data_IF_046344322691
#
_entry.id   IF_046344322691
#
_cell.length_a   1.000
_cell.length_b   1.000
_cell.length_c   1.000
_cell.angle_alpha   90.00
_cell.angle_beta   90.00
_cell.angle_gamma   90.00
#
_symmetry.space_group_name_H-M   'P 1'
#
loop_
_entity.id
_entity.type
_entity.pdbx_description
1 polymer ?
#
# COMPACT_ATOMS: atom_id res chain seq x y z
N UNK A 1 -68.96 -77.76 13.58
CA UNK A 1 -69.20 -76.29 14.38
C UNK A 1 -68.36 -75.77 15.23
N UNK A 2 -67.89 -74.30 15.29
CA UNK A 2 -67.14 -73.74 15.91
C UNK A 2 -65.73 -73.87 15.24
N UNK A 3 -64.27 -72.73 14.70
CA UNK A 3 -65.03 -70.96 14.84
C UNK A 3 -63.87 -70.64 13.94
N UNK A 4 -64.41 -69.86 13.44
CA UNK A 4 -63.71 -69.15 12.35
C UNK A 4 -62.90 -67.40 12.86
N UNK A 5 -61.46 -67.17 13.34
CA UNK A 5 -61.30 -66.01 13.67
C UNK A 5 -60.60 -65.65 12.63
N UNK A 6 -61.06 -64.24 12.18
CA UNK A 6 -61.11 -63.17 11.28
C UNK A 6 -60.09 -62.11 12.10
N UNK A 7 -58.44 -62.41 11.97
CA UNK A 7 -58.04 -61.87 12.79
C UNK A 7 -57.01 -60.82 11.52
N UNK A 8 -57.62 -59.49 11.44
CA UNK A 8 -57.35 -58.33 10.71
C UNK A 8 -55.94 -57.58 10.99
N UNK A 9 -54.74 -58.26 10.25
CA UNK A 9 -53.65 -57.13 10.63
C UNK A 9 -53.51 -56.09 9.86
N UNK A 10 -53.81 -54.89 10.48
CA UNK A 10 -53.49 -53.82 9.43
C UNK A 10 -52.42 -53.67 9.36
N UNK A 11 -51.55 -53.22 8.19
CA UNK A 11 -50.24 -53.14 8.28
C UNK A 11 -49.82 -51.75 7.94
N UNK A 12 -49.30 -50.96 9.36
CA UNK A 12 -48.59 -49.53 9.30
C UNK A 12 -47.62 -49.63 8.38
N UNK A 13 -47.52 -49.19 6.94
CA UNK A 13 -46.16 -49.01 6.51
C UNK A 13 -45.87 -47.44 6.59
N UNK A 14 -44.39 -47.71 7.84
CA UNK A 14 -43.84 -46.15 8.14
C UNK A 14 -43.39 -46.03 6.79
N UNK A 15 -43.66 -45.07 6.44
CA UNK A 15 -42.72 -43.65 5.74
C UNK A 15 -42.11 -43.25 6.29
N UNK A 16 -40.58 -43.46 6.07
CA UNK A 16 -39.52 -42.83 6.38
C UNK A 16 -39.53 -41.71 5.06
N UNK A 17 -39.80 -40.43 5.47
CA UNK A 17 -39.38 -39.11 5.13
C UNK A 17 -37.84 -39.59 5.24
N UNK A 18 -37.07 -38.75 3.92
CA UNK A 18 -35.84 -38.50 3.76
C UNK A 18 -35.86 -37.12 3.51
N UNK A 19 -35.65 -36.14 4.48
CA UNK A 19 -35.86 -34.78 4.16
C UNK A 19 -33.79 -34.95 3.76
N UNK A 20 -34.07 -34.48 1.98
CA UNK A 20 -33.05 -33.98 1.78
C UNK A 20 -32.60 -32.46 2.97
N UNK A 21 -31.68 -32.28 3.61
CA UNK A 21 -31.42 -31.18 3.85
C UNK A 21 -30.61 -30.93 2.62
N UNK A 22 -31.12 -29.94 1.90
CA UNK A 22 -30.69 -28.32 1.33
C UNK A 22 -29.24 -28.18 2.40
N UNK A 23 -28.07 -28.66 1.66
CA UNK A 23 -27.16 -28.17 2.36
C UNK A 23 -27.55 -27.04 2.42
N UNK A 24 -27.26 -26.01 3.51
CA UNK A 24 -26.70 -24.77 3.66
C UNK A 24 -25.57 -24.76 3.40
N UNK A 25 -24.98 -23.67 1.71
CA UNK A 25 -23.34 -23.77 1.53
C UNK A 25 -23.38 -22.45 2.69
N UNK A 26 -22.21 -22.89 3.65
CA UNK A 26 -21.80 -22.04 4.46
C UNK A 26 -21.38 -21.01 4.49
N UNK A 27 -22.16 -19.73 3.99
CA UNK A 27 -21.61 -18.46 3.58
C UNK A 27 -20.34 -18.22 4.77
N UNK A 28 -19.27 -18.25 3.88
CA UNK A 28 -17.72 -17.68 4.50
C UNK A 28 -17.81 -16.69 5.31
N UNK A 29 -17.49 -16.42 6.84
CA UNK A 29 -17.36 -15.53 6.75
C UNK A 29 -16.22 -14.61 6.99
N UNK A 30 -14.87 -15.09 7.02
CA UNK A 30 -13.61 -15.35 6.37
C UNK A 30 -13.44 -14.04 5.76
N UNK A 31 -11.95 -13.75 6.12
CA UNK A 31 -11.95 -12.47 5.44
C UNK A 31 -10.23 -12.27 4.71
N UNK A 32 -9.90 -11.94 3.48
CA UNK A 32 -8.71 -11.77 3.26
C UNK A 32 -8.43 -10.50 3.67
N UNK A 33 -7.25 -10.85 4.86
CA UNK A 33 -6.69 -9.13 5.65
C UNK A 33 -5.39 -8.94 5.30
N UNK A 34 -5.07 -7.59 4.82
CA UNK A 34 -4.20 -7.57 4.54
C UNK A 34 -3.20 -6.63 5.35
N UNK A 35 -1.85 -6.54 5.72
CA UNK A 35 -0.92 -5.93 6.80
C UNK A 35 -0.41 -5.51 6.04
N UNK A 36 0.26 -4.38 6.59
CA UNK A 36 1.14 -3.45 6.08
C UNK A 36 2.70 -4.06 6.86
N UNK A 37 3.91 -4.25 6.09
CA UNK A 37 5.13 -4.12 6.86
C UNK A 37 5.92 -3.09 6.05
N UNK A 38 7.27 -2.62 6.86
CA UNK A 38 7.94 -1.82 6.50
C UNK A 38 9.17 -2.26 6.71
N UNK A 39 10.54 -2.43 5.64
CA UNK A 39 11.36 -3.33 5.89
C UNK A 39 12.47 -2.32 5.31
N UNK A 40 14.13 -2.18 5.75
CA UNK A 40 14.58 -1.64 5.51
C UNK A 40 16.15 -2.59 4.71
N UNK A 41 15.44 -3.62 5.29
CA UNK A 41 16.44 -4.27 4.92
C UNK A 41 16.30 -5.86 3.57
N UNK A 42 14.50 -5.12 3.17
CA UNK A 42 14.46 -5.81 2.00
C UNK A 42 15.17 -5.17 1.01
N UNK A 43 15.62 -6.19 -0.22
CA UNK A 43 16.00 -5.66 -1.52
C UNK A 43 15.80 -4.33 -1.74
N UNK A 44 16.51 -3.50 -2.60
CA UNK A 44 15.95 -2.27 -3.28
C UNK A 44 15.76 -2.97 -4.81
N UNK A 45 15.08 -2.52 -5.12
CA UNK A 45 14.60 -2.59 -6.29
C UNK A 45 14.42 -1.61 -7.57
N UNK A 46 14.06 -1.60 -8.82
CA UNK A 46 13.78 -0.96 -9.96
C UNK A 46 12.60 -0.91 -10.22
N UNK A 47 12.16 0.32 -11.66
CA UNK A 47 10.67 -0.37 -12.09
C UNK A 47 10.41 -1.68 -12.45
N UNK A 48 11.47 -2.35 -12.82
CA UNK A 48 11.08 -3.52 -13.76
C UNK A 48 11.80 -5.24 -12.80
N UNK A 49 11.77 -3.93 -11.34
CA UNK A 49 11.56 -5.55 -10.38
C UNK A 49 13.06 -5.98 -10.46
N UNK A 50 14.68 -5.39 -10.26
CA UNK A 50 15.73 -6.03 -10.72
C UNK A 50 16.22 -5.72 -9.24
N UNK A 51 17.38 -5.49 -8.73
CA UNK A 51 18.10 -5.25 -7.62
C UNK A 51 18.45 -4.09 -8.29
N UNK A 52 18.79 -2.95 -7.51
CA UNK A 52 19.17 -1.56 -8.11
C UNK A 52 20.45 -0.74 -6.98
N UNK A 53 21.44 -0.20 -7.28
CA UNK A 53 22.23 0.35 -6.64
C UNK A 53 21.31 2.43 -6.64
N UNK A 54 21.80 3.03 -5.52
CA UNK A 54 21.48 4.70 -5.62
C UNK A 54 22.05 4.98 -6.73
N UNK A 55 21.98 5.73 -8.02
CA UNK A 55 22.63 6.36 -8.53
C UNK A 55 23.87 7.38 -8.05
N UNK A 56 24.80 7.54 -8.97
CA UNK A 56 25.97 8.14 -8.93
C UNK A 56 25.66 9.24 -8.67
N UNK A 57 26.36 10.38 -7.71
CA UNK A 57 26.02 11.80 -7.13
C UNK A 57 23.97 11.72 -6.56
N UNK A 58 23.91 10.74 -6.15
CA UNK A 58 23.03 11.01 -5.32
C UNK A 58 23.01 10.45 -3.76
N UNK A 59 22.51 10.96 -2.62
CA UNK A 59 22.53 10.15 -1.53
C UNK A 59 21.38 9.72 -1.37
N UNK A 60 20.99 8.45 -0.04
CA UNK A 60 19.80 7.95 0.48
C UNK A 60 19.73 7.33 1.08
N UNK A 61 18.43 7.55 2.14
CA UNK A 61 18.53 7.04 3.30
C UNK A 61 17.47 6.06 3.60
N UNK A 62 17.67 5.74 4.51
CA UNK A 62 16.14 4.51 5.31
C UNK A 62 15.28 5.43 5.58
N UNK A 63 14.03 5.69 5.25
CA UNK A 63 12.95 6.39 6.05
C UNK A 63 12.39 5.59 7.10
N UNK A 64 11.96 5.98 7.94
CA UNK A 64 11.08 6.02 9.12
C UNK A 64 9.69 6.15 9.20
N UNK A 65 8.71 4.84 8.40
CA UNK A 65 7.57 5.27 8.02
C UNK A 65 6.66 4.99 8.77
N UNK A 66 5.53 5.59 9.20
CA UNK A 66 4.76 6.05 9.85
C UNK A 66 3.24 5.03 9.44
N UNK A 67 3.26 5.82 8.33
CA UNK A 67 1.98 5.31 7.88
C UNK A 67 2.00 5.09 6.16
N UNK A 68 1.13 4.09 6.15
CA UNK A 68 1.10 4.06 4.17
C UNK A 68 -0.38 3.67 3.62
N UNK A 69 -0.91 4.43 2.68
CA UNK A 69 -2.29 4.19 1.83
C UNK A 69 -2.44 3.57 0.73
N UNK A 70 -3.19 2.58 0.13
CA UNK A 70 -3.28 2.38 -1.02
C UNK A 70 -4.40 2.66 -1.64
N UNK A 71 -5.19 2.82 -3.02
CA UNK A 71 -6.02 2.93 -3.24
C UNK A 71 -6.40 1.96 -4.25
N UNK A 72 -5.77 0.82 -4.50
CA UNK A 72 -6.01 -0.48 -5.49
C UNK A 72 -5.56 -1.93 -4.88
N UNK A 73 -6.23 -2.75 -4.87
CA UNK A 73 -5.88 -4.03 -4.89
C UNK A 73 -6.22 -5.05 -5.81
N UNK A 74 -5.95 -5.46 -6.61
CA UNK A 74 -5.60 -6.64 -7.31
C UNK A 74 -5.55 -8.19 -7.16
N UNK A 75 -6.03 -8.83 -7.36
CA UNK A 75 -5.26 -10.55 -7.31
C UNK A 75 -5.36 -10.71 -9.14
N UNK A 76 -4.13 -11.16 -9.22
CA UNK A 76 -4.26 -11.31 -10.79
C UNK A 76 -3.70 -13.01 -11.13
N UNK A 77 -4.20 -14.01 -11.33
CA UNK A 77 -4.37 -15.31 -11.75
C UNK A 77 -2.74 -15.47 -12.07
N UNK A 78 -2.28 -14.79 -13.10
CA UNK A 78 -1.08 -15.34 -13.79
C UNK A 78 -0.10 -14.05 -14.43
N UNK A 79 1.06 -14.54 -14.77
CA UNK A 79 1.83 -13.15 -15.46
C UNK A 79 1.30 -12.17 -16.76
N UNK A 80 0.29 -13.02 -17.57
CA UNK A 80 -0.73 -12.30 -18.27
C UNK A 80 -1.50 -12.24 -18.42
N UNK A 81 -2.44 -11.89 -16.95
CA UNK A 81 -3.44 -10.65 -16.34
C UNK A 81 -2.79 -9.45 -16.78
N UNK A 82 -3.92 -8.75 -17.51
CA UNK A 82 -3.78 -7.42 -18.07
C UNK A 82 -4.12 -6.48 -16.37
N UNK A 83 -3.62 -5.90 -16.43
CA UNK A 83 -3.83 -4.61 -15.25
C UNK A 83 -5.46 -4.41 -15.11
N UNK A 84 -6.11 -4.22 -13.85
CA UNK A 84 -7.58 -4.25 -14.12
C UNK A 84 -8.66 -5.11 -14.60
N UNK A 85 -7.59 -6.09 -14.85
CA UNK A 85 -8.79 -7.64 -15.62
C UNK A 85 -8.77 -8.89 -14.69
N UNK A 86 -7.84 -8.67 -13.40
CA UNK A 86 -7.73 -9.97 -11.75
C UNK A 86 -9.05 -9.32 -11.41
N UNK A 87 -8.72 -10.04 -10.22
CA UNK A 87 -9.96 -9.77 -8.88
C UNK A 87 -9.46 -8.13 -8.74
N UNK A 88 -10.18 -7.81 -8.48
CA UNK A 88 -10.33 -6.18 -7.90
C UNK A 88 -10.97 -5.92 -6.84
N UNK A 89 -10.31 -6.47 -5.65
CA UNK A 89 -10.68 -6.80 -4.14
C UNK A 89 -10.55 -5.59 -3.32
N UNK A 90 -9.91 -4.20 -3.59
CA UNK A 90 -10.42 -3.04 -3.69
C UNK A 90 -10.01 -1.73 -4.23
N UNK A 91 -10.86 -1.00 -3.80
CA UNK A 91 -10.48 0.52 -4.62
C UNK A 91 -10.96 1.52 -3.39
N UNK A 92 -10.28 2.19 -3.19
CA UNK A 92 -10.82 3.74 -2.37
C UNK A 92 -11.32 4.50 -3.27
N UNK A 93 -12.20 5.39 -2.58
CA UNK A 93 -13.23 6.81 -3.14
C UNK A 93 -12.45 7.66 -4.24
N UNK A 94 -12.62 7.71 -5.04
CA UNK A 94 -12.05 8.80 -5.77
C UNK A 94 -12.98 9.82 -6.26
N UNK A 95 -12.90 11.18 -6.58
CA UNK A 95 -13.48 12.43 -7.03
C UNK A 95 -12.81 13.33 -8.25
N UNK A 96 -13.85 14.11 -8.90
CA UNK A 96 -13.70 14.68 -9.77
C UNK A 96 -13.73 16.49 -9.16
N UNK A 97 -13.62 16.58 -7.92
CA UNK A 97 -13.75 17.81 -7.58
C UNK A 97 -12.55 19.08 -7.88
N UNK A 98 -11.59 18.48 -7.92
CA UNK A 98 -10.41 19.02 -8.71
C UNK A 98 -10.26 19.11 -9.97
N UNK A 99 -11.24 18.79 -10.74
CA UNK A 99 -11.85 18.50 -12.72
C UNK A 99 -11.53 17.04 -12.65
N UNK A 100 -10.39 16.66 -13.11
CA UNK A 100 -9.72 15.29 -13.13
C UNK A 100 -10.08 14.57 -12.26
N UNK A 101 -10.33 13.24 -12.95
CA UNK A 101 -10.66 12.24 -11.81
C UNK A 101 -9.50 11.94 -10.90
N UNK A 102 -9.53 11.77 -9.53
CA UNK A 102 -8.19 11.79 -8.58
C UNK A 102 -8.34 11.07 -7.50
N UNK A 103 -8.12 10.21 -6.78
CA UNK A 103 -8.08 9.59 -5.67
C UNK A 103 -8.37 10.78 -4.40
N UNK A 104 -9.54 10.41 -3.66
CA UNK A 104 -10.29 11.55 -2.56
C UNK A 104 -9.39 11.15 -1.50
N UNK A 105 -8.59 11.53 -1.53
CA UNK A 105 -7.78 11.61 0.31
C UNK A 105 -7.86 11.96 1.23
N UNK A 106 -9.12 12.51 1.57
CA UNK A 106 -9.84 12.57 2.98
C UNK A 106 -10.63 11.41 3.17
N UNK A 107 -11.08 10.43 2.32
CA UNK A 107 -11.48 9.28 2.49
C UNK A 107 -10.53 8.51 2.10
N UNK A 108 -9.16 8.09 2.27
CA UNK A 108 -8.34 7.25 2.15
C UNK A 108 -8.14 6.46 3.22
N UNK A 109 -7.81 4.74 3.59
CA UNK A 109 -7.42 4.52 4.77
C UNK A 109 -6.25 4.36 4.91
N UNK A 110 -5.58 4.13 6.03
CA UNK A 110 -3.87 4.23 6.63
C UNK A 110 -3.97 2.95 7.28
N UNK A 111 -2.35 2.68 7.11
CA UNK A 111 -1.69 1.58 8.44
C UNK A 111 0.00 1.93 8.44
N UNK A 112 -0.36 1.22 9.45
CA UNK A 112 1.59 1.71 10.05
C UNK A 112 2.03 -0.12 9.84
N UNK A 113 3.13 0.31 10.20
CA UNK A 113 4.14 -1.52 10.30
C UNK A 113 3.40 -2.11 11.59
N UNK A 114 3.22 -3.25 10.73
CA UNK A 114 2.39 -4.32 11.17
C UNK A 114 0.60 -4.25 11.73
N UNK A 115 0.60 -3.49 11.12
CA UNK A 115 -1.06 -3.18 11.10
C UNK A 115 -2.08 -3.78 9.96
N UNK A 116 -3.33 -3.51 10.26
CA UNK A 116 -4.23 -3.96 8.62
C UNK A 116 -4.82 -2.64 8.70
N UNK A 117 -4.18 -3.32 7.26
CA UNK A 117 -4.71 -2.01 6.30
C UNK A 117 -6.27 -2.10 6.27
N UNK A 118 -6.88 -3.46 5.88
CA UNK A 118 -8.03 -3.96 5.36
C UNK A 118 -8.41 -4.85 5.31
N UNK A 119 -9.85 -5.84 5.69
CA UNK A 119 -10.34 -6.82 5.68
C UNK A 119 -11.30 -7.04 4.50
N UNK A 120 -11.08 -7.92 3.89
CA UNK A 120 -11.74 -7.88 2.33
C UNK A 120 -12.67 -9.15 2.94
N UNK A 121 -13.85 -9.36 2.40
CA UNK A 121 -15.04 -10.71 2.38
C UNK A 121 -14.61 -11.84 1.85
N UNK A 122 -14.38 -12.93 2.04
CA UNK A 122 -13.81 -14.20 0.67
C UNK A 122 -15.07 -14.14 -0.30
N UNK A 123 -16.02 -14.12 0.55
CA UNK A 123 -17.13 -13.90 -0.42
C UNK A 123 -17.52 -13.12 -1.60
N UNK A 124 -16.61 -11.93 -1.52
CA UNK A 124 -16.51 -11.17 -2.70
C UNK A 124 -15.09 -11.43 -3.48
N UNK A 125 -14.33 -12.25 -3.19
CA UNK A 125 -13.38 -12.11 -3.61
C UNK A 125 -13.75 -13.71 -4.86
N UNK A 126 -13.56 -13.16 -6.29
CA UNK A 126 -13.81 -14.94 -7.01
C UNK A 126 -12.73 -16.27 -7.00
N UNK A 127 -13.81 -17.12 -6.89
CA UNK A 127 -12.38 -18.37 -6.10
C UNK A 127 -11.62 -18.61 -7.36
N UNK A 128 -10.43 -19.13 -7.35
CA UNK A 128 -9.25 -19.61 -7.92
C UNK A 128 -7.97 -19.47 -7.48
N UNK A 129 -7.44 -19.54 -8.41
CA UNK A 129 -5.72 -18.89 -8.01
C UNK A 129 -5.04 -17.85 -8.31
N UNK A 130 -4.02 -16.98 -7.44
CA UNK A 130 -3.36 -16.07 -7.74
C UNK A 130 -1.98 -15.79 -7.58
N UNK A 131 -1.89 -16.12 -8.68
CA UNK A 131 0.53 -15.97 -8.71
C UNK A 131 0.69 -14.48 -8.25
N UNK A 132 -0.11 -13.47 -8.30
CA UNK A 132 0.46 -12.11 -7.97
C UNK A 132 -0.59 -11.25 -7.61
N UNK A 133 -0.32 -10.16 -6.63
CA UNK A 133 -0.85 -9.35 -5.96
C UNK A 133 -0.12 -7.91 -6.79
N UNK A 134 -0.94 -7.41 -6.78
CA UNK A 134 -1.22 -5.57 -7.65
C UNK A 134 -1.43 -5.11 -7.00
N UNK A 135 -1.04 -3.78 -6.55
CA UNK A 135 -1.44 -2.82 -5.51
C UNK A 135 -0.92 -1.35 -5.62
N UNK A 136 -1.68 -0.31 -6.02
CA UNK A 136 -1.74 0.61 -6.54
C UNK A 136 -1.13 1.62 -5.05
N UNK A 137 -0.04 1.93 -4.29
CA UNK A 137 0.34 2.50 -3.42
C UNK A 137 -0.09 3.73 -3.36
N UNK A 138 -1.22 4.91 -2.56
CA UNK A 138 -1.17 6.27 -2.94
C UNK A 138 -0.80 7.17 -2.41
N UNK A 139 0.04 6.80 -1.32
CA UNK A 139 0.82 7.97 0.13
C UNK A 139 1.22 7.00 0.94
N UNK A 140 2.01 7.60 1.65
CA UNK A 140 3.51 7.49 2.64
C UNK A 140 4.02 8.53 3.39
N UNK A 141 4.10 8.23 4.87
CA UNK A 141 4.54 9.46 5.91
C UNK A 141 5.42 8.48 6.30
N UNK A 142 6.68 8.97 6.55
CA UNK A 142 8.17 8.46 7.25
C UNK A 142 8.66 10.13 7.77
N UNK A 143 9.63 9.51 9.24
CA UNK A 143 10.20 10.65 9.20
C UNK A 143 11.79 10.47 8.92
N UNK A 144 12.25 11.41 7.79
CA UNK A 144 13.62 11.61 7.74
C UNK A 144 15.01 12.20 8.52
N UNK A 145 16.15 12.05 8.34
CA UNK A 145 16.96 13.37 8.43
C UNK A 145 17.49 13.69 7.31
N UNK A 146 17.57 15.12 8.37
CA UNK A 146 18.14 16.50 7.21
C UNK A 146 18.98 16.90 8.17
N UNK A 147 20.02 17.74 7.24
CA UNK A 147 21.10 18.38 7.56
C UNK A 147 21.47 19.60 7.62
N UNK A 148 21.97 20.73 8.41
CA UNK A 148 21.40 22.45 8.19
C UNK A 148 23.59 22.47 8.66
N UNK A 149 24.38 23.04 7.46
CA UNK A 149 25.30 23.46 7.54
C UNK A 149 25.25 25.32 7.13
N UNK A 150 24.55 26.02 8.07
CA UNK A 150 24.29 27.52 7.59
C UNK A 150 23.79 27.88 8.65
N UNK A 151 23.69 29.25 8.50
CA UNK A 151 23.16 30.23 9.48
C UNK A 151 21.72 30.39 9.92
N UNK A 152 20.93 30.01 10.66
CA UNK A 152 19.63 30.39 10.59
C UNK A 152 18.91 31.56 11.82
N UNK A 153 18.31 32.30 11.53
CA UNK A 153 18.16 33.05 12.03
C UNK A 153 19.07 34.11 12.91
N UNK A 154 20.18 34.04 12.40
CA UNK A 154 21.52 34.84 12.63
C UNK A 154 22.31 33.46 14.22
N UNK A 155 22.08 32.42 14.01
CA UNK A 155 22.40 31.26 14.87
C UNK A 155 23.33 30.01 13.73
N UNK A 156 24.44 30.35 14.00
CA UNK A 156 25.34 29.61 13.33
C UNK A 156 24.77 28.11 13.50
N UNK A 157 24.53 27.00 12.47
CA UNK A 157 24.09 25.58 12.59
C UNK A 157 24.56 24.51 12.02
N UNK A 158 25.15 23.83 12.57
CA UNK A 158 25.66 22.53 12.09
C UNK A 158 25.72 21.12 12.60
N UNK A 159 24.47 20.57 12.47
CA UNK A 159 24.13 19.14 12.96
C UNK A 159 22.87 19.44 12.01
N UNK A 160 22.42 17.51 12.04
CA UNK A 160 21.58 16.73 12.01
C UNK A 160 20.19 16.86 12.62
N UNK A 161 19.28 16.92 11.60
CA UNK A 161 17.60 17.58 12.60
C UNK A 161 16.47 16.40 12.07
N UNK A 162 15.70 16.09 12.94
CA UNK A 162 14.05 15.34 12.39
C UNK A 162 13.38 15.86 11.12
N UNK A 163 13.05 15.48 10.39
CA UNK A 163 11.64 16.20 9.44
C UNK A 163 10.79 14.36 9.36
N UNK A 164 10.04 15.52 8.89
CA UNK A 164 8.71 14.10 8.52
C UNK A 164 8.16 14.65 6.73
N UNK A 165 8.25 13.62 6.16
CA UNK A 165 7.78 13.51 4.47
C UNK A 165 6.49 12.88 4.81
N UNK A 166 5.48 13.72 3.89
CA UNK A 166 4.10 13.06 3.44
C UNK A 166 4.30 13.47 2.01
N UNK A 167 4.44 11.86 1.40
CA UNK A 167 4.79 11.95 0.09
C UNK A 167 3.19 11.04 -0.78
N UNK A 168 3.22 11.61 -2.23
CA UNK A 168 1.74 11.18 -2.68
C UNK A 168 2.48 10.38 -3.77
N UNK A 169 2.47 9.21 -3.80
CA UNK A 169 2.55 8.28 -4.81
C UNK A 169 1.55 7.58 -5.42
N UNK A 170 0.69 7.84 -5.64
CA UNK A 170 -0.51 7.37 -6.17
C UNK A 170 -0.43 8.57 -7.49
N UNK A 171 -1.41 8.12 -8.56
CA UNK A 171 -1.68 8.53 -9.69
C UNK A 171 -1.90 9.80 -10.20
N UNK A 172 -3.15 10.07 -9.23
CA UNK A 172 -3.43 11.28 -8.94
C UNK A 172 -4.43 11.89 -7.72
N UNK A 173 -4.02 12.42 -6.66
CA UNK A 173 -4.66 12.46 -5.94
C UNK A 173 -5.11 14.52 -5.47
N UNK A 174 -6.73 14.02 -5.26
CA UNK A 174 -7.49 15.18 -4.46
C UNK A 174 -7.23 15.62 -3.19
N UNK A 175 -6.31 16.53 -3.06
CA UNK A 175 -6.16 17.32 -1.50
C UNK A 175 -6.53 18.35 -0.97
N UNK A 176 -7.40 18.33 -0.19
CA UNK A 176 -8.25 19.68 0.65
C UNK A 176 -7.00 20.35 1.63
N UNK A 177 -6.43 19.53 2.43
CA UNK A 177 -6.28 20.22 3.76
C UNK A 177 -4.40 18.73 3.54
N UNK A 178 -3.38 18.97 3.57
CA UNK A 178 -2.41 18.06 4.44
C UNK A 178 -1.53 18.36 4.94
N UNK A 179 -2.42 17.59 6.24
CA UNK A 179 -1.36 17.34 7.39
C UNK A 179 -0.23 16.38 7.57
N UNK A 180 1.14 16.76 7.56
CA UNK A 180 2.07 16.10 7.66
C UNK A 180 2.42 15.40 8.70
N UNK A 181 2.50 16.15 9.27
CA UNK A 181 2.67 15.77 10.92
C UNK A 181 1.65 16.14 11.88
N UNK A 182 2.25 17.61 12.75
CA UNK A 182 1.36 18.22 13.27
C UNK A 182 1.18 19.56 12.90
N UNK A 183 1.83 20.07 11.41
CA UNK A 183 1.17 20.98 10.57
C UNK A 183 0.30 20.87 8.83
N UNK A 184 0.21 21.54 8.91
CA UNK A 184 -1.02 21.55 8.11
C UNK A 184 -0.71 22.85 6.68
N UNK A 185 -0.57 22.06 5.51
CA UNK A 185 -0.85 22.73 4.05
C UNK A 185 -2.36 22.55 3.41
N UNK A 186 -3.29 23.83 3.49
CA UNK A 186 -3.99 23.96 2.65
C UNK A 186 -3.56 23.73 0.99
N UNK A 187 -4.44 22.70 0.24
CA UNK A 187 -3.81 22.54 -1.38
C UNK A 187 -5.25 22.46 -2.09
N UNK A 188 -5.94 22.15 -1.71
CA UNK A 188 -7.38 22.49 -2.05
C UNK A 188 -7.03 22.04 -3.84
N UNK A 189 -6.50 21.05 -4.38
CA UNK A 189 -6.43 20.97 -5.60
C UNK A 189 -5.59 19.10 -5.97
N UNK A 190 -5.98 18.77 -6.97
CA UNK A 190 -5.00 17.66 -8.11
C UNK A 190 -3.63 17.78 -7.50
N UNK A 191 -2.96 16.50 -7.33
CA UNK A 191 -1.65 16.74 -7.03
C UNK A 191 -1.38 14.95 -7.74
N UNK A 192 -0.42 15.26 -8.81
CA UNK A 192 0.48 14.06 -9.63
C UNK A 192 1.13 13.17 -8.56
N UNK A 193 0.93 12.09 -9.02
CA UNK A 193 2.32 11.26 -8.81
C UNK A 193 3.59 12.02 -8.33
N UNK A 194 4.60 12.20 -6.92
CA UNK A 194 5.65 12.37 -6.80
C UNK A 194 5.80 13.61 -5.80
N UNK A 195 3.70 14.34 -5.73
CA UNK A 195 4.22 15.54 -4.80
C UNK A 195 4.20 15.23 -3.50
N UNK A 196 4.58 16.20 -2.83
CA UNK A 196 5.35 15.88 -1.11
C UNK A 196 5.43 17.01 -0.20
N UNK A 197 4.67 16.33 1.01
CA UNK A 197 5.35 18.03 1.89
C UNK A 197 5.94 17.31 2.60
N UNK A 198 6.61 18.31 3.61
CA UNK A 198 7.84 17.82 4.02
C UNK A 198 7.74 19.55 5.65
N UNK A 199 7.42 18.84 6.82
CA UNK A 199 7.95 19.21 8.09
C UNK A 199 8.71 19.00 9.28
N UNK A 200 9.25 20.14 9.79
CA UNK A 200 10.07 19.60 10.76
C UNK A 200 9.49 21.46 12.10
N UNK A 201 10.17 20.24 13.41
CA UNK A 201 9.72 21.66 14.27
C UNK A 201 10.96 21.07 15.38
N UNK A 202 12.20 22.50 15.26
CA UNK A 202 13.48 22.20 15.72
C UNK A 202 13.33 23.39 17.05
N UNK A 203 13.81 22.42 17.95
CA UNK A 203 13.87 23.29 19.20
C UNK A 203 15.49 23.08 19.46
N UNK A 204 16.18 24.63 19.00
CA UNK A 204 17.82 24.65 18.84
C UNK A 204 17.97 25.92 19.99
N UNK A 205 19.03 25.80 20.89
CA UNK A 205 19.42 27.04 21.74
C UNK A 205 18.52 27.12 22.86
N UNK A 206 17.14 27.13 22.99
CA UNK A 206 15.96 27.31 23.59
C UNK A 206 15.42 28.35 22.58
N UNK A 207 14.99 28.30 21.68
CA UNK A 207 14.15 28.83 20.31
C UNK A 207 13.87 28.35 19.34
N UNK A 208 12.44 27.91 19.02
CA UNK A 208 11.51 27.00 18.45
C UNK A 208 11.61 27.62 16.69
N UNK A 209 12.16 26.65 16.02
CA UNK A 209 11.87 27.03 14.78
C UNK A 209 10.90 25.78 13.82
N UNK A 210 9.32 26.29 13.82
CA UNK A 210 8.81 25.46 13.28
C UNK A 210 9.00 25.46 11.84
N UNK A 211 9.04 24.69 10.48
CA UNK A 211 8.82 24.65 9.35
C UNK A 211 8.18 23.96 8.53
N UNK A 212 6.93 24.14 7.68
CA UNK A 212 6.67 23.72 6.71
C UNK A 212 6.74 23.99 5.17
N UNK A 213 6.85 22.62 4.63
CA UNK A 213 6.89 23.35 2.70
C UNK A 213 6.08 21.83 1.90
N UNK A 214 6.19 22.04 0.51
CA UNK A 214 5.71 21.21 -0.14
C UNK A 214 6.76 21.27 -1.43
N UNK A 215 6.66 20.37 -2.40
CA UNK A 215 7.39 20.32 -3.81
C UNK A 215 6.88 18.81 -4.19
N UNK A 216 7.37 18.96 -5.40
CA UNK A 216 7.12 17.53 -6.81
C UNK A 216 8.38 17.14 -7.07
N UNK A 217 8.86 16.10 -6.89
CA UNK A 217 9.74 15.20 -7.91
C UNK A 217 9.40 15.44 -8.93
N UNK A 218 10.37 14.90 -9.70
CA UNK A 218 10.16 14.72 -11.18
C UNK A 218 9.24 13.39 -11.94
N UNK A 219 8.66 14.37 -13.27
CA UNK A 219 7.87 13.30 -13.52
C UNK A 219 8.46 11.74 -14.05
N UNK A 220 7.34 10.72 -13.81
CA UNK A 220 8.46 9.35 -13.67
C UNK A 220 9.44 8.86 -12.50
N UNK A 221 9.75 9.86 -12.17
CA UNK A 221 11.11 9.99 -10.50
C UNK A 221 10.84 8.50 -9.83
N UNK A 222 9.28 8.78 -9.94
CA UNK A 222 8.78 8.16 -8.27
C UNK A 222 9.16 6.42 -8.66
N UNK A 223 10.01 5.67 -8.04
CA UNK A 223 10.10 4.03 -8.66
C UNK A 223 8.61 3.02 -8.35
N UNK A 224 8.49 2.12 -9.15
CA UNK A 224 7.14 1.32 -8.81
C UNK A 224 7.67 0.67 -9.44
N UNK A 225 7.72 -0.77 -8.75
CA UNK A 225 8.07 -2.15 -9.31
C UNK A 225 7.12 -2.74 -9.66
N UNK A 226 7.27 -3.10 -10.81
CA UNK A 226 6.97 -4.33 -11.80
C UNK A 226 7.44 -5.16 -12.67
N UNK A 227 7.93 -6.44 -11.70
CA UNK A 227 8.89 -7.57 -12.54
C UNK A 227 7.86 -7.97 -13.89
N UNK A 228 6.62 -7.81 -13.91
CA UNK A 228 6.27 -8.30 -15.31
C UNK A 228 5.83 -7.05 -16.25
N UNK A 229 6.58 -5.85 -16.77
CA UNK A 229 6.37 -5.19 -17.23
C UNK A 229 6.74 -5.74 -18.70
N UNK A 230 7.35 -6.74 -19.01
CA UNK A 230 7.81 -7.34 -20.56
C UNK A 230 5.95 -7.94 -20.75
N UNK A 231 5.09 -8.63 -19.92
CA UNK A 231 4.26 -9.29 -20.02
C UNK A 231 2.50 -9.12 -20.11
N UNK A 232 2.57 -7.82 -18.48
CA UNK A 232 1.84 -6.77 -18.27
C UNK A 232 2.07 -5.66 -17.67
N UNK A 233 2.56 -4.94 -18.43
CA UNK A 233 2.54 -3.70 -18.26
C UNK A 233 1.76 -2.82 -17.58
N UNK A 234 2.30 -1.77 -17.19
CA UNK A 234 1.35 -0.68 -16.29
C UNK A 234 1.73 0.94 -16.49
N UNK A 235 0.65 1.70 -16.71
CA UNK A 235 0.60 3.03 -17.50
C UNK A 235 1.57 3.63 -16.32
N UNK A 236 1.95 4.51 -17.55
CA UNK A 236 2.94 5.06 -16.76
C UNK A 236 2.20 6.52 -15.62
N UNK A 237 2.89 6.52 -14.65
CA UNK A 237 2.44 7.29 -13.20
C UNK A 237 1.22 5.87 -12.78
N UNK A 238 0.89 5.29 -12.98
CA UNK A 238 -0.24 4.34 -12.37
C UNK A 238 0.25 3.83 -10.49
N UNK A 239 0.93 3.84 -10.49
CA UNK A 239 1.84 3.26 -8.77
C UNK A 239 1.54 2.49 -8.79
N UNK A 240 0.85 1.27 -9.69
CA UNK A 240 0.82 -0.50 -9.25
C UNK A 240 1.87 -0.76 -9.00
N UNK A 241 2.52 -1.22 -7.89
CA UNK A 241 3.40 -1.98 -7.47
C UNK A 241 2.70 -3.63 -7.88
N UNK A 242 3.84 -4.58 -8.34
CA UNK A 242 3.35 -5.59 -8.53
C UNK A 242 4.69 -6.83 -7.97
N UNK A 243 4.05 -7.89 -6.99
CA UNK A 243 5.08 -8.60 -6.75
C UNK A 243 4.13 -10.26 -6.86
N UNK A 244 4.69 -11.41 -6.64
CA UNK A 244 4.48 -12.80 -6.39
C UNK A 244 3.70 -13.10 -4.63
N UNK A 245 3.33 -14.08 -5.12
CA UNK A 245 2.91 -14.38 -3.41
C UNK A 245 4.00 -14.98 -3.21
N UNK A 246 3.51 -15.66 -1.55
CA UNK A 246 5.32 -16.24 -1.29
C UNK A 246 4.31 -17.01 -0.06
N UNK A 247 4.47 -18.59 -0.05
CA UNK A 247 5.58 -19.17 -0.60
C UNK A 247 5.01 -19.63 -2.10
N UNK A 248 4.06 -19.24 -2.80
CA UNK A 248 3.36 -20.05 -3.75
C UNK A 248 2.21 -19.12 -4.13
N UNK A 249 1.01 -19.37 -4.54
CA UNK A 249 -0.01 -18.78 -5.16
C UNK A 249 -1.14 -18.71 -3.94
N UNK A 250 -1.68 -17.65 -3.54
CA UNK A 250 -3.00 -17.42 -2.68
C UNK A 250 -4.21 -18.14 -4.09
N UNK A 251 -4.95 -19.12 -3.05
CA UNK A 251 -6.24 -19.72 -3.44
C UNK A 251 -7.06 -19.49 -2.39
N UNK A 252 -7.99 -19.15 -2.95
CA UNK A 252 -9.56 -18.85 -2.50
C UNK A 252 -10.67 -19.79 -3.39
N UNK A 253 -11.01 -20.29 -2.43
CA UNK A 253 -12.41 -21.71 -2.42
C UNK A 253 -13.41 -20.89 -2.24
N UNK A 254 -13.87 -19.93 -1.59
CA UNK A 254 -15.09 -19.28 -0.92
C UNK A 254 -15.60 -19.82 0.08
N UNK A 255 -15.26 -20.98 0.45
CA UNK A 255 -15.89 -21.45 1.63
C UNK A 255 -15.04 -21.54 2.70
N UNK A 256 -13.48 -20.61 2.78
CA UNK A 256 -12.53 -20.43 4.26
C UNK A 256 -13.70 -20.10 5.23
N UNK A 257 -12.93 -20.99 6.70
CA UNK A 257 -13.65 -20.71 7.80
C UNK A 257 -12.58 -19.98 8.52
N UNK A 258 -11.50 -19.19 8.39
CA UNK A 258 -10.65 -19.08 8.91
C UNK A 258 -10.20 -17.71 7.95
N UNK A 259 -9.93 -16.28 8.37
CA UNK A 259 -9.37 -15.32 7.98
C UNK A 259 -7.97 -15.68 7.17
N UNK A 260 -7.54 -15.15 6.12
CA UNK A 260 -6.38 -15.35 5.32
C UNK A 260 -5.59 -14.06 5.41
N UNK A 261 -4.49 -14.25 6.10
CA UNK A 261 -3.82 -12.99 6.25
C UNK A 261 -2.52 -12.96 5.88
N UNK A 262 -2.19 -11.59 4.72
CA UNK A 262 -1.18 -11.21 4.00
C UNK A 262 -0.70 -10.48 4.47
N UNK A 263 1.14 -10.67 4.70
CA UNK A 263 1.80 -9.50 5.42
C UNK A 263 2.15 -8.87 3.56
N UNK A 264 2.20 -7.45 3.40
CA UNK A 264 2.84 -6.75 2.43
C UNK A 264 3.84 -6.11 2.99
N UNK A 265 5.30 -6.51 2.70
CA UNK A 265 6.63 -6.53 3.08
C UNK A 265 6.41 -5.17 1.92
N UNK A 266 6.92 -3.99 2.34
CA UNK A 266 7.54 -3.02 1.55
C UNK A 266 8.97 -2.90 1.70
N UNK A 267 9.60 -2.84 0.20
CA UNK A 267 11.03 -2.13 0.91
C UNK A 267 11.37 -0.87 1.02
N UNK A 268 11.74 -0.25 2.04
CA UNK A 268 12.03 1.14 3.05
C UNK A 268 14.19 1.24 2.43
N UNK A 269 14.33 0.37 1.90
CA UNK A 269 16.02 0.49 1.60
C UNK A 269 15.89 1.09 0.82
N UNK A 270 16.96 2.56 1.52
CA UNK A 270 17.31 3.84 0.63
C UNK A 270 16.30 4.16 -0.42
N UNK A 271 14.96 4.40 0.08
CA UNK A 271 14.07 4.45 -0.50
C UNK A 271 13.54 6.11 -0.79
N UNK A 272 14.21 7.07 0.34
CA UNK A 272 14.24 8.67 0.23
C UNK A 272 15.31 8.96 -0.51
N UNK A 273 15.64 10.09 -1.85
CA UNK A 273 16.85 9.69 -2.89
C UNK A 273 16.70 11.08 -2.84
N UNK A 274 18.13 11.99 -2.87
CA UNK A 274 17.96 13.14 -3.75
C UNK A 274 19.40 13.11 -4.41
N UNK A 275 19.34 14.41 -4.86
CA UNK A 275 20.40 14.63 -5.73
C UNK A 275 21.98 15.33 -4.53
N UNK A 276 22.58 15.04 -4.80
CA UNK A 276 23.85 15.42 -3.95
C UNK A 276 24.34 16.81 -4.76
N UNK A 277 24.98 17.73 -3.68
CA UNK A 277 25.20 18.99 -3.93
C UNK A 277 26.69 19.33 -3.52
N UNK A 278 26.23 18.60 -1.92
CA UNK A 278 27.80 18.34 -1.22
C UNK A 278 27.51 16.69 -0.63
N UNK A 279 28.92 15.95 -1.24
CA UNK A 279 28.90 14.44 -1.70
C UNK A 279 29.53 14.17 0.30
N UNK A 280 28.20 14.37 0.62
CA UNK A 280 28.71 13.76 2.13
C UNK A 280 27.91 12.85 3.07
N UNK A 281 26.82 12.63 1.73
CA UNK A 281 25.57 11.93 2.64
C UNK A 281 24.69 11.99 3.02
N UNK A 282 24.49 13.69 3.66
CA UNK A 282 23.85 14.08 3.99
C UNK A 282 22.71 14.30 3.66
N UNK A 283 20.84 15.02 3.91
CA UNK A 283 20.28 15.42 3.06
C UNK A 283 20.14 17.04 3.18
N UNK A 284 20.90 17.71 2.33
CA UNK A 284 21.05 19.14 2.87
C UNK A 284 20.33 20.41 1.82
N UNK A 285 18.54 20.22 2.09
CA UNK A 285 18.26 21.35 1.72
C UNK A 285 18.68 22.77 1.22
N UNK A 286 19.22 23.19 2.28
CA UNK A 286 19.67 24.28 2.24
C UNK A 286 20.76 24.66 1.42
N UNK A 287 21.58 23.86 1.06
CA UNK A 287 22.53 23.61 -0.34
C UNK A 287 21.75 23.54 -1.76
N UNK A 288 20.42 23.51 -1.95
CA UNK A 288 20.21 23.32 -3.13
C UNK A 288 19.45 21.60 -3.58
N UNK A 289 20.05 20.88 -2.21
CA UNK A 289 19.89 19.33 -2.91
C UNK A 289 18.10 19.03 -2.91
N UNK A 290 17.93 18.64 -3.78
CA UNK A 290 16.30 18.57 -4.18
C UNK A 290 16.51 16.75 -4.00
N UNK A 291 14.68 16.76 -3.56
CA UNK A 291 14.79 14.96 -3.48
C UNK A 291 14.30 14.53 -5.21
N UNK A 292 15.12 13.12 -5.52
CA UNK A 292 14.64 12.77 -6.61
C UNK A 292 13.78 10.97 -6.36
N UNK A 293 13.95 10.78 -5.69
CA UNK A 293 12.96 9.54 -5.73
C UNK A 293 12.09 9.39 -4.07
N UNK A 294 10.83 9.18 -4.01
CA UNK A 294 10.74 8.54 -3.00
C UNK A 294 10.01 7.64 -3.08
N UNK A 295 9.78 6.62 -3.73
CA UNK A 295 8.98 5.14 -4.53
C UNK A 295 9.60 4.14 -3.10
N UNK A 296 8.27 3.64 -2.95
CA UNK A 296 9.04 2.04 -2.40
C UNK A 296 9.59 1.10 -3.18
N UNK A 297 10.40 0.44 -2.70
CA UNK A 297 11.62 -0.14 -3.38
C UNK A 297 11.56 -1.62 -3.89
N UNK A 298 10.22 -1.93 -3.57
CA UNK A 298 10.17 -3.69 -3.43
C UNK A 298 8.45 -4.18 -3.00
N UNK A 299 8.20 -5.05 -3.06
CA UNK A 299 6.91 -5.56 -2.43
C UNK A 299 7.20 -7.09 -2.20
N UNK A 300 6.72 -7.62 -1.15
CA UNK A 300 6.75 -9.19 -0.77
C UNK A 300 6.01 -9.53 -0.02
N UNK A 301 4.36 -9.90 -0.82
CA UNK A 301 3.33 -10.15 -0.20
C UNK A 301 3.45 -12.14 0.13
N UNK A 302 3.41 -12.16 1.82
CA UNK A 302 3.56 -13.56 2.26
C UNK A 302 2.49 -13.45 2.73
N UNK A 303 1.25 -15.14 2.50
CA UNK A 303 0.35 -15.60 3.16
C UNK A 303 0.94 -16.40 4.46
N UNK A 304 0.46 -15.79 5.07
CA UNK A 304 0.87 -16.38 6.81
C UNK A 304 0.21 -17.43 6.80
#
# INVERSE_FOLDING_TARGET
>A
MRTIYFFCCILFTAWCLTGCQKGVTDISTANLVIKFKFDSNQVRLDNIGQPATVAAGHGAQNPVFNSMSAHYIELAPSALTALGTGDIVYQSPETTAGGEKAINFAQSNFAGNGEVFCKIPITSIRPGSYEWLRMSLSYQNADVKFYIDTVVAGIPVKQEFPGTIAGFIGFNTYINTLTINNQSLLINANKLQGFWGFETDINYNGVNFPFITSGQAPPGATTVPNPLFATSPIPAGSCVVTAAFKPGKLTITGIETEDIVIEVSLSTNKSFEWNEVVADGKWEPSKGETVQDMGIRGMIPTIQ
#
